data_IF_428516176306
#
_entry.id   IF_428516176306
#
_cell.length_a   1.000
_cell.length_b   1.000
_cell.length_c   1.000
_cell.angle_alpha   90.00
_cell.angle_beta   90.00
_cell.angle_gamma   90.00
#
_symmetry.space_group_name_H-M   'P 1'
#
loop_
_entity.id
_entity.type
_entity.pdbx_description
1 polymer ?
#
# COMPACT_ATOMS: atom_id res chain seq x y z
N UNK A 1 11.84 -55.73 -11.53
CA UNK A 1 10.47 -54.93 -11.38
C UNK A 1 10.74 -53.64 -10.02
N UNK A 2 11.28 -53.70 -9.25
CA UNK A 2 11.78 -52.62 -8.14
C UNK A 2 12.11 -51.59 -8.81
N UNK A 3 12.61 -50.98 -9.89
CA UNK A 3 13.33 -50.17 -10.26
C UNK A 3 12.05 -49.04 -10.97
N UNK A 4 11.06 -49.51 -11.61
CA UNK A 4 9.75 -48.60 -12.39
C UNK A 4 8.96 -48.20 -11.41
N UNK A 5 8.54 -48.42 -10.02
CA UNK A 5 7.65 -48.32 -9.15
C UNK A 5 8.51 -46.87 -8.77
N UNK A 6 10.04 -47.07 -7.99
CA UNK A 6 10.62 -45.95 -7.82
C UNK A 6 10.89 -44.65 -8.38
N UNK A 7 10.90 -45.01 -9.55
CA UNK A 7 10.58 -44.07 -10.53
C UNK A 7 9.12 -43.67 -11.28
N UNK A 8 8.32 -44.26 -10.59
CA UNK A 8 6.77 -43.71 -10.51
C UNK A 8 6.34 -42.48 -9.48
N UNK A 9 7.58 -43.15 -8.28
CA UNK A 9 6.53 -42.67 -7.13
C UNK A 9 7.43 -41.18 -7.39
N UNK A 10 8.25 -41.25 -7.73
CA UNK A 10 9.49 -39.88 -8.14
C UNK A 10 8.81 -39.11 -9.07
N UNK A 11 8.24 -39.47 -9.80
CA UNK A 11 7.61 -38.76 -11.21
C UNK A 11 6.35 -38.13 -10.16
N UNK A 12 5.62 -39.09 -9.67
CA UNK A 12 4.29 -38.63 -9.20
C UNK A 12 4.72 -37.68 -8.14
N UNK A 13 5.56 -37.65 -7.09
CA UNK A 13 6.14 -36.10 -6.03
C UNK A 13 6.85 -35.21 -6.97
N UNK A 14 7.41 -35.24 -8.10
CA UNK A 14 7.37 -34.28 -8.44
C UNK A 14 5.88 -33.23 -9.38
N UNK A 15 5.60 -33.92 -9.74
CA UNK A 15 4.12 -34.04 -10.39
C UNK A 15 3.21 -33.19 -9.07
N UNK A 16 3.22 -33.67 -8.10
CA UNK A 16 2.36 -33.21 -6.87
C UNK A 16 3.18 -31.94 -6.43
N UNK A 17 4.58 -31.67 -6.30
CA UNK A 17 4.97 -30.78 -5.59
C UNK A 17 5.15 -29.38 -7.15
N UNK A 18 5.09 -29.85 -8.34
CA UNK A 18 4.64 -29.11 -9.45
C UNK A 18 3.15 -28.23 -9.33
N UNK A 19 1.88 -29.43 -9.03
CA UNK A 19 0.89 -29.06 -8.92
C UNK A 19 0.69 -28.19 -7.58
N UNK A 20 1.01 -28.67 -6.56
CA UNK A 20 1.43 -27.47 -5.15
C UNK A 20 1.98 -26.07 -5.85
N UNK A 21 2.95 -26.19 -6.30
CA UNK A 21 3.57 -24.54 -6.59
C UNK A 21 2.45 -24.32 -8.01
N UNK A 22 1.62 -24.65 -8.44
CA UNK A 22 1.02 -24.20 -9.74
C UNK A 22 -0.05 -23.13 -8.59
N UNK A 23 -0.85 -24.36 -8.24
CA UNK A 23 -1.66 -23.77 -6.82
C UNK A 23 -1.25 -22.35 -5.75
N UNK A 24 0.14 -22.57 -5.42
CA UNK A 24 0.64 -21.13 -4.69
C UNK A 24 0.51 -20.40 -5.82
N UNK A 25 0.75 -20.49 -7.11
CA UNK A 25 1.54 -18.85 -7.89
C UNK A 25 0.30 -17.64 -7.80
N UNK A 26 -0.68 -18.12 -7.92
CA UNK A 26 -1.61 -16.81 -7.42
C UNK A 26 -1.57 -16.10 -6.24
N UNK A 27 -1.05 -17.18 -4.72
CA UNK A 27 -0.80 -16.31 -3.82
C UNK A 27 0.40 -15.67 -3.37
N UNK A 28 1.54 -16.21 -4.48
CA UNK A 28 3.10 -15.86 -4.35
C UNK A 28 3.69 -14.51 -3.77
N UNK A 29 2.92 -13.56 -4.40
CA UNK A 29 3.32 -12.17 -4.11
C UNK A 29 2.71 -11.84 -2.46
N UNK A 30 1.38 -12.42 -1.93
CA UNK A 30 0.49 -12.40 -0.91
C UNK A 30 1.60 -12.69 0.15
N UNK A 31 2.20 -14.31 -0.18
CA UNK A 31 3.38 -15.05 0.74
C UNK A 31 4.96 -14.30 0.91
N UNK A 32 5.02 -13.54 -0.42
CA UNK A 32 6.29 -12.94 -0.09
C UNK A 32 6.19 -11.67 1.05
N UNK A 33 5.25 -10.91 0.59
CA UNK A 33 4.58 -9.82 1.61
C UNK A 33 4.51 -10.07 2.97
N UNK A 34 3.84 -11.22 2.91
CA UNK A 34 3.80 -11.94 4.26
C UNK A 34 4.77 -12.36 4.71
N UNK A 35 6.05 -13.20 4.40
CA UNK A 35 7.29 -13.55 4.05
C UNK A 35 7.87 -11.85 4.73
N UNK A 36 8.09 -10.89 4.52
CA UNK A 36 9.04 -9.88 4.53
C UNK A 36 8.29 -9.30 5.68
N UNK A 37 7.43 -8.70 5.89
CA UNK A 37 6.21 -8.77 6.95
C UNK A 37 6.92 -9.30 8.32
N UNK A 38 6.77 -10.52 8.55
CA UNK A 38 6.75 -11.16 9.35
C UNK A 38 8.54 -11.45 9.42
N UNK A 39 9.20 -11.96 8.89
CA UNK A 39 10.48 -11.65 9.40
C UNK A 39 11.18 -10.42 9.82
N UNK A 40 10.81 -8.64 9.00
CA UNK A 40 10.91 -8.02 9.96
C UNK A 40 10.35 -7.36 11.38
N UNK A 41 9.36 -8.17 11.49
CA UNK A 41 9.02 -7.98 12.76
C UNK A 41 9.09 -8.85 13.57
N UNK A 42 9.63 -9.83 13.03
CA UNK A 42 10.52 -11.25 13.83
C UNK A 42 10.78 -10.76 15.82
N UNK A 43 11.59 -9.82 15.03
CA UNK A 43 12.91 -9.30 16.98
C UNK A 43 10.84 -8.66 17.58
N UNK A 44 9.90 -8.13 17.01
CA UNK A 44 8.72 -7.76 18.00
C UNK A 44 8.18 -9.09 18.45
N UNK A 45 8.01 -9.78 17.41
CA UNK A 45 7.34 -11.63 17.86
C UNK A 45 8.11 -11.93 19.28
N UNK A 46 9.70 -11.75 19.04
CA UNK A 46 10.42 -12.82 20.35
C UNK A 46 10.45 -12.09 21.37
N UNK A 47 10.24 -10.04 21.16
CA UNK A 47 9.78 -9.84 22.68
C UNK A 47 8.87 -10.18 23.45
N UNK A 48 7.41 -10.12 22.57
CA UNK A 48 6.00 -10.11 22.65
C UNK A 48 6.08 -12.04 23.11
N UNK A 49 6.78 -13.09 22.47
CA UNK A 49 6.44 -14.18 23.09
C UNK A 49 7.31 -14.89 23.97
N UNK A 50 8.00 -13.78 24.31
CA UNK A 50 8.78 -13.78 26.02
C UNK A 50 8.04 -13.08 26.98
N UNK A 51 7.55 -12.31 26.71
CA UNK A 51 6.47 -11.13 27.66
C UNK A 51 5.25 -12.49 27.97
N UNK A 52 4.69 -12.95 26.84
CA UNK A 52 3.41 -14.09 27.48
C UNK A 52 3.76 -15.42 27.80
N UNK A 53 5.33 -15.01 28.06
CA UNK A 53 5.64 -16.85 28.71
C UNK A 53 5.67 -18.07 27.85
N UNK A 54 6.23 -17.91 26.45
CA UNK A 54 6.10 -18.59 25.38
C UNK A 54 5.17 -19.24 24.84
N UNK A 55 4.05 -18.70 24.91
CA UNK A 55 2.99 -18.97 24.05
C UNK A 55 3.20 -18.21 22.69
N UNK A 56 4.01 -19.06 21.94
CA UNK A 56 3.87 -18.31 20.60
C UNK A 56 2.95 -18.27 19.73
N UNK A 57 1.60 -19.41 19.86
CA UNK A 57 0.20 -19.02 19.04
C UNK A 57 -0.41 -17.46 19.63
N UNK A 58 -0.41 -17.33 20.88
CA UNK A 58 -1.21 -16.18 21.39
C UNK A 58 -0.21 -14.72 21.29
N UNK A 59 1.16 -14.50 20.80
CA UNK A 59 2.31 -13.77 20.38
C UNK A 59 1.81 -13.48 18.76
N UNK A 60 2.06 -14.57 18.54
CA UNK A 60 1.52 -14.36 16.69
C UNK A 60 0.21 -14.07 16.63
N UNK A 61 -1.22 -14.20 17.01
CA UNK A 61 -2.16 -13.65 16.96
C UNK A 61 -2.51 -12.30 17.16
N UNK A 62 -1.88 -11.86 18.58
CA UNK A 62 -1.88 -10.62 19.06
C UNK A 62 -0.91 -9.71 18.04
N UNK A 63 0.40 -9.87 17.36
CA UNK A 63 0.93 -9.20 16.27
C UNK A 63 0.02 -9.16 15.16
N UNK A 64 -0.42 -10.21 14.77
CA UNK A 64 -1.02 -10.51 13.36
C UNK A 64 -2.00 -9.41 13.48
N UNK A 65 -2.62 -9.56 14.30
CA UNK A 65 -4.37 -8.65 15.05
C UNK A 65 -3.99 -7.06 14.47
N UNK A 66 -2.99 -6.79 15.60
CA UNK A 66 -1.95 -5.28 15.76
C UNK A 66 -1.53 -4.91 14.12
N UNK A 67 -0.97 -5.72 13.29
CA UNK A 67 -1.00 -5.61 11.86
C UNK A 67 -2.04 -4.91 10.79
N UNK A 68 -3.10 -6.20 11.08
CA UNK A 68 -4.67 -6.15 10.84
C UNK A 68 -4.93 -4.48 10.88
N UNK A 69 -5.00 -4.23 12.22
CA UNK A 69 -5.58 -2.86 12.67
C UNK A 69 -4.95 -1.84 12.10
N UNK A 70 -3.37 -1.70 12.25
CA UNK A 70 -2.76 -0.99 11.70
C UNK A 70 -2.76 -0.69 10.43
N UNK A 71 -2.91 -1.49 9.08
CA UNK A 71 -2.66 -1.50 7.88
C UNK A 71 -3.97 -1.38 7.25
N UNK A 72 -4.98 -2.45 7.87
CA UNK A 72 -6.41 -2.26 6.99
C UNK A 72 -7.03 -1.49 7.68
N UNK A 73 -6.92 -1.23 8.40
CA UNK A 73 -8.23 0.14 9.68
C UNK A 73 -8.12 1.26 8.37
N UNK A 74 -6.68 2.04 8.20
CA UNK A 74 -7.02 3.24 7.37
C UNK A 74 -6.83 3.19 6.18
N UNK A 75 -6.75 2.14 5.12
CA UNK A 75 -6.94 1.40 3.70
C UNK A 75 -8.41 1.34 3.99
N UNK A 76 -9.05 0.89 5.02
CA UNK A 76 -10.69 0.74 4.82
C UNK A 76 -11.30 2.19 4.97
N UNK A 77 -11.15 2.37 5.85
CA UNK A 77 -11.13 4.02 6.11
C UNK A 77 -11.13 5.35 4.93
N UNK A 78 -9.47 4.64 4.03
CA UNK A 78 -9.47 5.87 3.28
C UNK A 78 -10.36 5.22 1.82
N UNK A 79 -10.93 3.77 1.78
CA UNK A 79 -11.71 3.38 0.65
C UNK A 79 -13.17 4.04 0.58
N UNK A 80 -13.44 4.33 1.90
CA UNK A 80 -14.84 4.47 2.53
C UNK A 80 -15.00 5.99 1.71
N UNK A 81 -13.92 6.99 2.70
CA UNK A 81 -13.98 8.33 1.96
C UNK A 81 -14.25 8.89 0.56
N UNK A 82 -13.02 7.79 0.15
CA UNK A 82 -13.44 8.06 -1.37
C UNK A 82 -14.13 7.29 -2.62
N UNK A 83 -15.17 6.55 -1.79
CA UNK A 83 -16.27 5.78 -2.25
C UNK A 83 -17.15 7.19 -2.22
N UNK A 84 -17.69 7.59 -1.39
CA UNK A 84 -18.23 8.58 -0.94
C UNK A 84 -18.08 10.20 -1.97
N UNK A 85 -16.85 10.75 -1.82
CA UNK A 85 -16.47 11.26 -2.44
C UNK A 85 -16.90 11.10 -4.49
N UNK A 86 -16.80 9.66 -4.40
CA UNK A 86 -16.69 9.56 -6.39
C UNK A 86 -18.89 8.94 -6.22
N UNK A 87 -19.34 8.77 -5.62
CA UNK A 87 -21.01 9.12 -5.45
C UNK A 87 -21.29 10.54 -5.26
N UNK A 88 -20.58 11.28 -4.63
CA UNK A 88 -21.19 12.69 -4.76
C UNK A 88 -21.02 13.03 -6.23
N UNK A 89 -19.52 13.06 -6.84
CA UNK A 89 -19.21 13.48 -8.23
C UNK A 89 -20.35 12.84 -8.93
N UNK A 90 -20.46 11.62 -8.98
CA UNK A 90 -21.75 10.96 -9.99
C UNK A 90 -22.63 11.47 -9.75
N UNK A 91 -23.05 12.17 -8.65
CA UNK A 91 -24.56 12.63 -7.95
C UNK A 91 -24.74 14.17 -8.67
N UNK A 92 -23.32 14.88 -8.77
CA UNK A 92 -23.16 16.14 -9.33
C UNK A 92 -23.49 15.55 -11.11
N UNK A 93 -22.75 15.25 -11.63
CA UNK A 93 -23.16 14.74 -12.79
C UNK A 93 -24.24 14.49 -13.27
N UNK A 94 -25.18 13.55 -12.42
CA UNK A 94 -26.73 13.14 -12.91
C UNK A 94 -27.33 14.12 -12.42
N UNK A 95 -27.37 15.10 -11.28
CA UNK A 95 -27.90 16.37 -11.05
C UNK A 95 -27.47 17.40 -12.44
N UNK A 96 -26.42 17.61 -12.96
CA UNK A 96 -26.36 18.40 -14.08
C UNK A 96 -26.58 18.00 -15.15
N UNK A 97 -26.67 16.61 -15.46
CA UNK A 97 -27.90 15.99 -16.75
C UNK A 97 -29.03 15.62 -16.68
N UNK A 98 -29.98 16.25 -15.58
CA UNK A 98 -31.41 16.53 -15.59
C UNK A 98 -31.55 17.65 -15.20
N UNK A 99 -31.65 18.39 -14.12
CA UNK A 99 -31.57 19.92 -14.12
C UNK A 99 -30.90 20.84 -14.77
N UNK A 100 -30.21 20.58 -15.48
CA UNK A 100 -28.73 21.73 -16.49
C UNK A 100 -27.73 21.95 -15.60
N UNK A 101 -26.84 23.15 -15.90
CA UNK A 101 -25.97 23.35 -14.95
C UNK A 101 -26.70 24.61 -13.94
N UNK A 102 -25.66 24.44 -12.89
CA UNK A 102 -26.41 25.15 -11.58
C UNK A 102 -26.20 27.14 -11.80
N UNK A 103 -26.59 27.73 -11.90
CA UNK A 103 -26.29 29.14 -11.82
C UNK A 103 -24.75 28.91 -11.39
N UNK A 104 -24.05 30.05 -11.83
CA UNK A 104 -22.41 30.40 -12.31
C UNK A 104 -22.41 30.57 -10.61
N UNK A 105 -21.39 29.82 -9.77
CA UNK A 105 -21.13 30.21 -8.45
C UNK A 105 -20.36 31.36 -8.41
N UNK A 106 -20.34 32.15 -7.31
CA UNK A 106 -20.56 33.58 -7.38
C UNK A 106 -19.05 34.41 -7.21
N UNK A 107 -18.26 32.99 -7.11
CA UNK A 107 -16.51 33.10 -7.02
C UNK A 107 -16.00 33.28 -8.29
N UNK A 108 -17.23 32.81 -9.46
CA UNK A 108 -16.39 32.79 -10.91
C UNK A 108 -16.54 34.49 -11.16
N UNK A 109 -17.54 35.25 -10.86
CA UNK A 109 -17.38 36.85 -11.36
C UNK A 109 -16.63 37.63 -10.28
N UNK A 110 -16.07 37.10 -9.15
CA UNK A 110 -14.36 37.62 -8.80
C UNK A 110 -13.43 38.08 -8.93
N UNK A 111 -13.09 36.96 -9.99
CA UNK A 111 -11.84 36.96 -10.91
C UNK A 111 -11.69 37.86 -11.88
N UNK A 112 -10.77 38.92 -11.31
CA UNK A 112 -10.43 40.17 -12.33
C UNK A 112 -9.52 39.67 -13.52
N UNK A 113 -10.24 40.15 -14.63
CA UNK A 113 -9.84 39.89 -15.97
C UNK A 113 -10.57 38.99 -16.78
N UNK A 114 -10.75 37.47 -15.89
CA UNK A 114 -11.37 36.77 -16.63
C UNK A 114 -12.85 35.89 -16.36
N UNK A 115 -13.42 36.81 -15.33
CA UNK A 115 -14.89 36.61 -14.70
C UNK A 115 -16.11 36.49 -15.35
N UNK A 116 -16.08 37.96 -16.03
CA UNK A 116 -17.08 38.23 -17.07
C UNK A 116 -17.25 37.30 -18.32
N UNK A 117 -16.07 36.73 -19.30
CA UNK A 117 -16.08 36.12 -19.98
C UNK A 117 -15.88 34.55 -19.77
N UNK A 118 -16.04 33.94 -18.69
CA UNK A 118 -16.44 32.71 -17.93
C UNK A 118 -17.98 32.34 -17.43
N UNK A 119 -18.39 34.13 -17.24
CA UNK A 119 -19.74 34.33 -17.23
C UNK A 119 -20.39 34.17 -18.35
N UNK A 120 -19.85 34.61 -19.39
CA UNK A 120 -20.71 34.34 -20.92
C UNK A 120 -20.27 33.36 -21.24
N UNK A 121 -19.15 32.19 -21.09
CA UNK A 121 -18.99 31.03 -21.73
C UNK A 121 -20.21 30.45 -20.94
N UNK A 122 -20.38 30.50 -19.67
CA UNK A 122 -21.48 29.47 -18.66
C UNK A 122 -22.65 29.85 -19.22
N UNK A 123 -23.11 30.50 -19.18
CA UNK A 123 -24.36 31.27 -20.02
C UNK A 123 -24.19 30.84 -21.34
N UNK A 124 -23.72 30.60 -22.11
CA UNK A 124 -23.57 29.86 -23.92
C UNK A 124 -23.36 28.07 -23.62
N UNK A 125 -22.98 27.90 -22.43
CA UNK A 125 -23.17 26.42 -22.01
C UNK A 125 -24.46 25.99 -21.77
N UNK A 126 -25.26 27.04 -21.04
CA UNK A 126 -26.28 26.28 -20.32
C UNK A 126 -27.14 26.52 -21.88
N UNK A 127 -27.33 27.25 -22.91
CA UNK A 127 -28.11 27.12 -24.13
C UNK A 127 -27.61 25.85 -24.92
N UNK A 128 -26.70 25.50 -24.68
CA UNK A 128 -26.08 24.05 -25.50
C UNK A 128 -25.51 23.07 -24.97
N UNK A 129 -25.79 23.17 -23.11
CA UNK A 129 -25.77 21.75 -22.47
C UNK A 129 -25.61 20.55 -23.11
N UNK A 130 -26.55 20.34 -23.81
CA UNK A 130 -27.20 18.75 -24.06
C UNK A 130 -25.67 18.22 -25.27
N UNK A 131 -25.32 19.32 -26.16
CA UNK A 131 -24.15 18.88 -27.13
C UNK A 131 -23.07 19.21 -26.14
N UNK A 132 -22.47 19.83 -25.02
CA UNK A 132 -21.59 19.73 -24.55
C UNK A 132 -21.25 18.08 -23.74
N UNK A 133 -22.32 17.96 -23.28
CA UNK A 133 -22.69 16.71 -22.68
C UNK A 133 -22.47 15.73 -23.43
N UNK A 134 -22.61 15.48 -24.64
CA UNK A 134 -22.28 14.56 -25.70
C UNK A 134 -21.24 14.98 -26.34
N UNK A 135 -20.33 15.94 -26.36
CA UNK A 135 -18.71 15.60 -26.05
C UNK A 135 -18.11 15.65 -24.71
N UNK A 136 -18.78 15.29 -23.62
CA UNK A 136 -17.92 15.33 -22.71
C UNK A 136 -18.50 13.54 -22.05
N UNK A 137 -19.60 13.27 -22.49
CA UNK A 137 -19.85 11.51 -22.44
C UNK A 137 -18.62 10.76 -22.73
N UNK A 138 -18.32 10.66 -23.69
CA UNK A 138 -16.62 9.68 -23.95
C UNK A 138 -15.40 9.90 -23.13
N UNK A 139 -15.22 11.41 -22.58
CA UNK A 139 -14.36 11.27 -21.47
C UNK A 139 -14.99 10.71 -20.47
N UNK A 140 -16.09 11.05 -19.72
CA UNK A 140 -16.87 10.89 -18.61
C UNK A 140 -17.05 9.16 -18.39
N UNK A 141 -17.40 8.41 -19.80
CA UNK A 141 -16.96 6.71 -19.68
C UNK A 141 -15.81 6.33 -19.76
N UNK A 142 -14.99 7.90 -20.17
CA UNK A 142 -13.09 6.79 -20.09
C UNK A 142 -12.65 6.91 -18.91
N UNK A 143 -13.10 7.99 -17.88
CA UNK A 143 -12.49 8.01 -16.31
C UNK A 143 -13.63 6.89 -16.09
N UNK A 144 -14.58 6.84 -16.16
CA UNK A 144 -15.92 6.03 -15.27
C UNK A 144 -15.14 4.40 -15.43
N UNK A 145 -14.18 4.42 -16.52
CA UNK A 145 -14.11 2.67 -16.92
C UNK A 145 -12.70 3.08 -16.16
N UNK A 146 -12.09 3.80 -16.48
CA UNK A 146 -10.60 3.85 -15.81
C UNK A 146 -10.73 4.09 -14.06
N UNK A 147 -12.00 4.93 -13.58
CA UNK A 147 -11.93 4.51 -12.45
C UNK A 147 -12.81 3.38 -11.41
N UNK A 148 -13.36 2.85 -12.44
CA UNK A 148 -13.92 1.24 -12.37
C UNK A 148 -12.45 0.16 -12.10
N UNK A 149 -11.46 0.27 -13.35
CA UNK A 149 -10.60 -0.92 -13.54
C UNK A 149 -9.43 -0.33 -12.27
N UNK A 150 -9.95 0.78 -11.70
CA UNK A 150 -8.16 1.07 -11.08
C UNK A 150 -9.17 0.51 -9.42
N UNK A 151 -10.21 0.99 -9.53
CA UNK A 151 -11.24 0.52 -7.93
C UNK A 151 -11.54 -1.12 -7.88
N UNK A 152 -10.81 -2.23 -9.49
CA UNK A 152 -10.54 -3.06 -8.86
C UNK A 152 -9.69 -3.67 -9.20
N UNK A 153 -8.71 -2.92 -9.30
CA UNK A 153 -6.94 -3.12 -8.97
C UNK A 153 -6.56 -2.91 -7.64
N UNK A 154 -7.09 -1.88 -6.97
CA UNK A 154 -6.93 -1.54 -5.36
C UNK A 154 -8.19 -2.21 -4.54
N UNK A 155 -9.32 -2.58 -5.03
CA UNK A 155 -9.65 -4.23 -4.16
C UNK A 155 -8.89 -5.30 -4.64
N UNK A 156 -8.20 -5.70 -5.39
CA UNK A 156 -7.43 -6.60 -5.56
C UNK A 156 -6.21 -7.20 -4.38
N UNK A 157 -5.35 -5.54 -4.52
CA UNK A 157 -4.62 -5.56 -3.46
C UNK A 157 -4.70 -5.11 -2.22
N UNK A 158 -5.96 -4.61 -1.30
CA UNK A 158 -6.55 -4.76 -0.23
C UNK A 158 -6.76 -6.45 -0.35
N UNK A 159 -7.10 -7.40 -0.68
CA UNK A 159 -7.57 -8.56 -0.67
C UNK A 159 -6.11 -9.05 -0.65
N UNK A 160 -5.18 -9.28 -1.59
CA UNK A 160 -4.04 -9.74 -1.47
C UNK A 160 -2.94 -9.03 -0.24
N UNK A 161 -3.56 -7.96 0.11
CA UNK A 161 -2.61 -7.09 1.62
C UNK A 161 -3.23 -8.21 2.73
N UNK A 162 -4.57 -8.25 2.88
CA UNK A 162 -5.25 -8.95 4.16
C UNK A 162 -4.90 -10.56 3.93
N UNK A 163 -4.68 -11.05 2.34
CA UNK A 163 -4.08 -12.45 2.69
C UNK A 163 -2.34 -12.63 3.11
N UNK A 164 -1.48 -11.28 2.91
CA UNK A 164 -0.28 -11.48 3.12
C UNK A 164 -0.08 -11.51 4.61
N UNK A 165 -1.28 -10.76 5.46
CA UNK A 165 -1.08 -10.70 6.98
C UNK A 165 -1.53 -11.78 7.46
N UNK A 166 -2.65 -12.78 6.53
CA UNK A 166 -2.92 -14.01 7.07
C UNK A 166 -2.10 -14.88 7.32
N UNK A 167 -0.89 -14.74 5.91
CA UNK A 167 -0.18 -15.37 5.82
C UNK A 167 1.14 -14.73 7.00
N UNK A 168 1.12 -14.13 7.58
CA UNK A 168 2.56 -13.58 8.36
C UNK A 168 1.89 -14.07 9.98
N UNK A 169 0.76 -14.62 10.26
CA UNK A 169 0.30 -15.45 11.34
C UNK A 169 0.86 -16.88 11.17
N UNK A 170 0.82 -17.47 9.75
CA UNK A 170 1.42 -18.92 10.11
C UNK A 170 2.98 -18.83 9.91
N UNK A 171 3.66 -17.67 9.31
CA UNK A 171 5.07 -17.41 9.72
C UNK A 171 5.62 -17.43 10.90
N UNK A 172 5.02 -16.81 11.48
CA UNK A 172 5.13 -16.37 12.95
C UNK A 172 5.10 -18.33 13.95
N UNK A 173 3.86 -18.54 13.93
CA UNK A 173 3.66 -19.66 14.17
C UNK A 173 4.72 -21.60 14.00
N UNK A 174 4.59 -21.33 12.69
CA UNK A 174 5.21 -22.41 11.57
C UNK A 174 6.65 -22.19 11.29
N UNK A 175 6.93 -21.07 11.47
CA UNK A 175 8.39 -20.47 10.41
C UNK A 175 9.60 -21.28 11.30
N UNK A 176 9.67 -21.79 12.58
CA UNK A 176 10.89 -22.53 13.23
C UNK A 176 10.69 -24.02 12.48
N UNK A 177 9.09 -24.71 12.43
CA UNK A 177 9.07 -25.83 12.20
C UNK A 177 9.78 -26.03 10.21
N UNK A 178 9.03 -24.97 9.56
CA UNK A 178 9.81 -24.85 8.03
C UNK A 178 11.04 -24.71 8.03
N UNK A 179 11.58 -23.43 8.91
CA UNK A 179 13.08 -23.70 9.16
C UNK A 179 13.64 -24.71 9.60
N UNK A 180 13.41 -25.74 10.42
CA UNK A 180 13.99 -26.97 10.62
C UNK A 180 13.75 -27.94 9.62
N UNK A 181 12.73 -27.77 9.09
CA UNK A 181 12.74 -28.93 7.89
C UNK A 181 13.76 -28.68 6.47
N UNK A 182 13.74 -27.37 6.28
CA UNK A 182 14.46 -27.08 5.27
C UNK A 182 16.14 -27.02 5.45
N UNK A 183 16.43 -26.81 6.83
CA UNK A 183 18.26 -27.25 7.27
C UNK A 183 18.22 -28.74 7.15
N UNK A 184 16.97 -29.53 7.90
CA UNK A 184 17.15 -31.30 7.53
C UNK A 184 17.16 -31.56 5.69
N UNK A 185 16.67 -31.19 4.87
CA UNK A 185 16.63 -31.16 3.25
C UNK A 185 18.02 -30.84 2.90
N UNK A 186 18.64 -29.48 3.40
CA UNK A 186 19.97 -28.90 2.89
C UNK A 186 21.16 -30.24 3.87
N UNK A 187 20.81 -30.53 5.02
CA UNK A 187 21.93 -30.72 5.76
C UNK A 187 21.83 -32.79 4.73
N UNK A 188 20.99 -33.02 4.29
CA UNK A 188 21.03 -34.10 3.26
C UNK A 188 21.61 -33.77 1.80
N UNK A 189 21.71 -32.49 1.22
CA UNK A 189 22.09 -32.47 0.02
C UNK A 189 23.86 -31.89 -0.16
N UNK A 190 24.06 -30.86 1.15
CA UNK A 190 25.11 -30.75 1.03
C UNK A 190 25.97 -30.71 2.68
N UNK A 191 25.38 -31.51 3.22
CA UNK A 191 26.08 -31.84 4.48
C UNK A 191 26.66 -30.97 5.64
N UNK A 192 27.42 -30.94 6.07
CA UNK A 192 28.23 -30.31 7.04
C UNK A 192 27.97 -28.72 6.95
N UNK A 193 27.99 -28.20 5.90
CA UNK A 193 27.64 -26.78 5.57
C UNK A 193 26.38 -26.01 5.48
N UNK A 194 25.43 -27.15 5.42
CA UNK A 194 23.65 -26.31 5.33
C UNK A 194 23.85 -25.47 6.31
N UNK A 195 24.21 -25.50 7.65
CA UNK A 195 23.74 -24.75 8.53
C UNK A 195 24.68 -23.30 8.26
N UNK A 196 25.49 -23.24 7.60
CA UNK A 196 26.58 -22.15 7.35
C UNK A 196 25.67 -21.44 6.30
N UNK A 197 25.32 -22.16 5.58
CA UNK A 197 24.66 -21.29 4.20
C UNK A 197 23.59 -20.66 4.31
N UNK A 198 22.55 -21.27 5.26
CA UNK A 198 21.57 -21.12 5.53
C UNK A 198 21.45 -20.22 6.72
N UNK A 199 22.10 -19.85 7.27
CA UNK A 199 22.57 -18.79 8.47
C UNK A 199 22.91 -17.16 7.59
N UNK A 200 23.65 -17.55 6.49
CA UNK A 200 24.28 -16.75 5.58
C UNK A 200 22.89 -16.37 5.22
N UNK A 201 22.45 -17.14 4.35
CA UNK A 201 20.96 -16.33 3.55
C UNK A 201 20.23 -15.74 4.31
N UNK A 202 19.52 -16.58 5.16
CA UNK A 202 18.65 -15.78 6.35
C UNK A 202 19.01 -14.15 6.91
N UNK A 203 20.22 -14.30 7.27
CA UNK A 203 21.20 -13.16 7.66
C UNK A 203 21.12 -12.11 6.57
N UNK A 204 21.41 -12.55 5.62
CA UNK A 204 21.53 -11.73 4.44
C UNK A 204 20.06 -10.85 4.02
N UNK A 205 19.08 -12.03 3.64
CA UNK A 205 17.71 -11.38 3.93
C UNK A 205 17.48 -10.71 4.77
N UNK A 206 17.36 -10.69 5.87
CA UNK A 206 16.99 -10.33 7.22
C UNK A 206 17.80 -8.63 7.26
N UNK A 207 18.90 -8.62 7.11
CA UNK A 207 19.92 -7.03 6.95
C UNK A 207 19.32 -6.62 5.38
N UNK A 208 18.88 -6.87 4.66
CA UNK A 208 18.14 -6.24 3.07
C UNK A 208 16.90 -6.04 3.89
N UNK A 209 15.67 -6.89 4.67
CA UNK A 209 14.12 -6.73 4.74
C UNK A 209 14.05 -5.84 5.93
N UNK A 210 15.26 -5.87 7.22
CA UNK A 210 15.16 -5.07 8.34
C UNK A 210 15.93 -3.32 7.82
N UNK A 211 16.65 -2.69 6.38
CA UNK A 211 17.15 -2.16 6.18
C UNK A 211 15.99 -1.43 5.42
N UNK A 212 15.34 -1.91 4.80
CA UNK A 212 14.03 -1.70 3.57
C UNK A 212 13.06 -1.46 4.67
N UNK A 213 12.76 -1.82 5.65
CA UNK A 213 11.56 -1.80 6.58
C UNK A 213 11.87 -0.59 7.35
N UNK A 214 13.61 -0.63 8.24
CA UNK A 214 13.99 0.71 8.68
C UNK A 214 13.82 2.09 8.31
N UNK A 215 13.96 1.81 7.25
CA UNK A 215 14.24 3.69 6.57
C UNK A 215 12.83 3.71 6.16
N UNK A 216 11.71 2.89 5.69
CA UNK A 216 10.32 2.90 5.42
C UNK A 216 9.57 3.56 7.22
N UNK A 217 10.01 2.91 7.78
CA UNK A 217 9.73 3.72 9.16
C UNK A 217 9.79 4.76 9.65
N UNK A 218 11.29 4.98 9.51
CA UNK A 218 12.02 6.05 9.46
C UNK A 218 11.48 7.20 8.82
N UNK A 219 11.02 6.96 7.33
CA UNK A 219 10.37 7.41 6.77
C UNK A 219 9.04 8.42 7.11
N UNK A 220 8.16 7.03 7.57
CA UNK A 220 6.67 7.59 7.88
C UNK A 220 6.59 8.17 9.44
N UNK A 221 7.89 8.16 10.38
CA UNK A 221 7.48 8.83 11.43
C UNK A 221 8.36 10.23 10.89
N UNK A 222 9.18 10.26 10.17
CA UNK A 222 9.54 11.94 10.04
C UNK A 222 8.27 12.46 8.99
N UNK A 223 7.83 12.16 8.36
CA UNK A 223 6.63 12.57 6.97
C UNK A 223 5.44 13.06 8.44
N UNK A 224 4.73 11.82 9.26
CA UNK A 224 3.95 11.93 10.53
C UNK A 224 4.48 13.50 10.93
N UNK A 225 5.43 13.76 11.31
CA UNK A 225 6.19 14.60 12.29
C UNK A 225 5.97 16.38 11.42
N UNK A 226 6.07 15.90 9.86
CA UNK A 226 6.07 17.18 9.05
C UNK A 226 4.37 17.60 9.18
N UNK A 227 4.33 16.77 8.48
CA UNK A 227 2.25 16.70 8.48
C UNK A 227 1.85 17.03 9.69
N UNK A 228 2.23 16.82 11.15
CA UNK A 228 2.04 17.22 11.92
C UNK A 228 2.14 19.12 12.29
N UNK A 229 3.30 19.35 12.16
CA UNK A 229 3.94 20.60 12.00
C UNK A 229 3.46 21.46 11.02
N UNK A 230 2.75 20.77 10.11
CA UNK A 230 1.91 21.88 8.93
C UNK A 230 0.82 21.83 9.15
N UNK A 231 0.08 20.96 10.14
CA UNK A 231 -1.12 21.17 10.78
C UNK A 231 -2.25 20.54 9.45
N UNK A 232 -1.67 19.00 8.96
CA UNK A 232 -2.35 18.79 7.76
C UNK A 232 -3.62 17.95 7.90
N UNK A 233 -4.94 18.16 7.23
CA UNK A 233 -5.86 16.66 8.60
C UNK A 233 -5.42 15.41 8.01
N UNK A 234 -5.56 14.37 9.30
CA UNK A 234 -5.48 13.05 9.22
C UNK A 234 -3.80 12.90 8.90
N UNK A 235 -3.01 13.69 9.56
CA UNK A 235 -1.56 13.31 9.42
C UNK A 235 -1.06 11.97 9.86
N UNK A 236 -1.53 11.06 10.98
CA UNK A 236 -1.47 10.06 11.21
C UNK A 236 -1.70 8.79 9.91
N UNK A 237 -2.66 8.79 9.16
CA UNK A 237 -3.08 8.25 7.75
C UNK A 237 -2.35 8.30 6.70
N UNK A 238 -1.53 9.77 6.54
CA UNK A 238 -0.86 10.36 5.94
C UNK A 238 0.52 9.73 5.83
N UNK A 239 0.43 9.58 7.16
CA UNK A 239 2.08 8.97 7.98
C UNK A 239 2.24 7.46 7.69
N UNK A 240 1.16 6.82 7.90
CA UNK A 240 0.68 5.67 7.83
C UNK A 240 0.95 5.35 6.09
N UNK A 241 0.08 5.87 5.20
CA UNK A 241 0.49 6.33 3.89
C UNK A 241 1.92 6.03 3.51
N UNK A 242 2.54 6.97 4.10
CA UNK A 242 3.56 6.89 4.04
C UNK A 242 4.22 5.78 3.96
N UNK A 243 4.64 4.52 5.57
CA UNK A 243 4.90 3.75 5.60
C UNK A 243 5.00 2.79 4.62
N UNK A 244 3.49 2.92 3.99
CA UNK A 244 3.19 1.41 3.00
C UNK A 244 3.54 1.87 1.41
N UNK A 245 3.66 3.22 1.29
CA UNK A 245 4.51 3.91 -0.49
C UNK A 245 5.66 3.58 -0.12
N UNK A 246 6.67 4.01 0.95
CA UNK A 246 8.21 3.73 1.34
C UNK A 246 8.25 2.39 1.03
N UNK A 247 7.94 1.39 0.83
CA UNK A 247 8.13 -0.04 0.06
C UNK A 247 8.34 0.22 -1.56
N UNK A 248 7.55 1.02 -1.93
CA UNK A 248 7.80 0.79 -3.32
C UNK A 248 8.69 2.59 -4.04
N UNK A 249 9.79 2.17 -4.56
CA UNK A 249 10.40 3.75 -5.00
C UNK A 249 9.57 4.53 -5.40
N UNK A 250 10.10 5.63 -4.71
CA UNK A 250 9.47 7.24 -4.90
C UNK A 250 7.44 6.97 -4.05
N UNK A 251 7.76 6.39 -3.33
CA UNK A 251 6.56 6.29 -2.66
C UNK A 251 6.37 7.58 -2.18
N UNK A 252 6.83 7.95 -0.93
CA UNK A 252 7.31 8.91 -0.08
C UNK A 252 6.66 10.21 -0.79
N UNK A 253 7.45 10.86 -1.97
CA UNK A 253 6.82 11.90 -2.42
C UNK A 253 5.44 11.54 -2.83
N UNK A 254 4.65 10.73 -3.13
CA UNK A 254 3.54 10.91 -3.72
C UNK A 254 1.97 11.18 -2.46
N UNK A 255 2.43 11.44 -1.38
CA UNK A 255 2.04 11.58 -0.55
C UNK A 255 2.06 13.06 -0.05
N UNK A 256 3.79 13.51 0.27
CA UNK A 256 3.60 14.94 0.60
C UNK A 256 3.44 15.68 0.11
N UNK A 257 3.86 15.48 -1.57
CA UNK A 257 3.61 16.79 -2.99
C UNK A 257 2.25 17.32 -3.06
N UNK A 258 0.90 16.13 -2.63
CA UNK A 258 -0.15 15.97 -2.92
C UNK A 258 -0.26 16.95 -1.60
N UNK A 259 -0.42 16.25 -0.60
CA UNK A 259 -0.35 17.83 0.91
C UNK A 259 0.38 18.67 0.69
N UNK A 260 1.78 19.01 -0.04
CA UNK A 260 2.05 20.17 -0.22
C UNK A 260 1.21 21.20 -0.97
N UNK A 261 0.68 20.54 -2.10
CA UNK A 261 0.00 21.49 -3.31
C UNK A 261 -1.31 22.10 -2.69
N UNK A 262 -2.01 21.01 -1.60
CA UNK A 262 -3.32 21.49 -0.77
C UNK A 262 -3.09 22.55 0.11
N UNK A 263 -2.01 22.70 1.29
CA UNK A 263 -1.82 23.45 1.78
C UNK A 263 -1.31 25.11 1.25
N UNK A 264 -0.76 25.03 0.07
CA UNK A 264 -0.52 25.77 -0.75
C UNK A 264 -1.53 26.88 -1.37
N UNK A 265 -3.00 25.49 -2.00
CA UNK A 265 -4.73 26.21 -2.34
C UNK A 265 -4.88 26.61 -1.23
N UNK A 266 -5.08 26.02 -0.01
CA UNK A 266 -5.76 27.12 1.25
C UNK A 266 -4.95 28.36 1.74
N UNK A 267 -3.65 28.48 1.05
CA UNK A 267 -2.97 30.26 1.45
C UNK A 267 -1.96 29.66 2.47
N UNK A 268 -1.78 29.08 3.01
CA UNK A 268 -0.61 28.91 4.08
C UNK A 268 0.63 28.51 3.29
N UNK A 269 1.06 29.28 2.24
CA UNK A 269 2.88 29.27 1.60
C UNK A 269 3.87 28.99 2.35
N UNK A 270 3.77 29.85 3.47
CA UNK A 270 4.89 29.61 4.76
C UNK A 270 4.88 27.58 5.15
N UNK A 271 3.46 27.20 5.68
CA UNK A 271 3.88 25.99 5.77
C UNK A 271 3.89 24.86 4.40
N UNK A 272 3.23 25.11 3.47
CA UNK A 272 3.72 24.56 2.22
C UNK A 272 5.40 24.54 2.00
N UNK A 273 5.95 25.74 1.55
CA UNK A 273 7.43 25.81 1.48
C UNK A 273 8.01 24.98 2.73
N UNK A 274 7.48 24.65 3.64
CA UNK A 274 8.17 24.06 4.87
C UNK A 274 7.59 22.71 4.53
N UNK A 275 6.66 21.92 4.48
CA UNK A 275 6.52 20.86 4.07
C UNK A 275 7.35 20.05 2.78
N UNK A 276 7.41 21.48 2.02
CA UNK A 276 8.21 21.03 0.51
C UNK A 276 9.86 20.81 0.98
N UNK A 277 10.25 21.67 1.72
CA UNK A 277 11.57 21.59 2.21
C UNK A 277 11.82 20.28 3.02
N UNK A 278 10.70 19.68 3.53
CA UNK A 278 11.20 18.91 4.53
C UNK A 278 10.50 17.79 3.88
N UNK A 279 10.36 17.25 3.26
CA UNK A 279 9.52 16.18 2.49
C UNK A 279 10.82 15.59 1.39
N UNK A 280 11.61 17.11 0.55
CA UNK A 280 12.44 16.54 0.11
C UNK A 280 13.61 16.63 0.21
N UNK A 281 14.02 17.52 1.97
CA UNK A 281 15.95 17.10 2.16
C UNK A 281 15.58 16.04 2.98
N UNK A 282 14.21 16.17 4.17
CA UNK A 282 14.11 15.15 5.26
C UNK A 282 13.95 14.13 5.00
N UNK A 283 12.48 13.99 3.96
CA UNK A 283 12.23 12.33 4.05
C UNK A 283 12.27 11.94 3.21
N UNK A 284 12.75 12.19 2.04
CA UNK A 284 13.32 11.66 0.96
C UNK A 284 14.77 11.28 1.19
N UNK A 285 15.68 12.34 1.94
CA UNK A 285 16.98 12.28 2.38
C UNK A 285 17.00 10.65 3.43
N UNK A 286 16.45 10.57 4.15
CA UNK A 286 16.69 8.92 4.89
C UNK A 286 16.69 8.11 3.88
N UNK A 287 16.53 7.87 2.91
CA UNK A 287 16.61 6.92 2.45
C UNK A 287 18.29 6.95 1.71
N UNK A 288 18.55 7.68 1.04
CA UNK A 288 20.36 7.97 0.78
C UNK A 288 21.34 7.96 1.84
N UNK A 289 20.78 7.89 3.34
CA UNK A 289 21.52 8.14 4.82
C UNK A 289 21.48 6.92 5.33
N UNK A 290 20.67 5.71 5.10
CA UNK A 290 20.44 4.91 5.74
C UNK A 290 20.71 3.30 4.47
N UNK A 291 20.98 3.44 3.19
CA UNK A 291 20.67 3.20 2.56
C UNK A 291 22.08 3.43 1.34
N UNK A 292 23.59 3.22 2.26
CA UNK A 292 24.54 3.74 1.13
C UNK A 292 24.73 2.22 -0.13
#
# INVERSE_FOLDING_TARGET
MFNNDRLLVQILLLALLGACLWVMAPFWSALFWGAVLAFASWPLMRLLTRALKGRESLAAAILTLGWMVLVLAPLVWLGFNLADHVRDATAFVKDVQVDGLPDPPTWLAGVPLVGERLVGYWNTIDQQGAALLVSVRPYLGQVGNWLLARSAQIGGGILELTLSIVFVFFFYRDGPRVAAFVLSLLERLIGDRAQYYLDLVAGTVQRVVNGVIGTAAAQAVLALIGFLIAGVPGALVLGIGTFLLSLVPMGPPLIWIPATAWLAWRGDYGMAIFLGLWGTFIVSGVDNVLKP
#
